data_IF_304563170117
#
_entry.id   IF_304563170117
#
_cell.length_a   1.000
_cell.length_b   1.000
_cell.length_c   1.000
_cell.angle_alpha   90.00
_cell.angle_beta   90.00
_cell.angle_gamma   90.00
#
_symmetry.space_group_name_H-M   'P 1'
#
loop_
_entity.id
_entity.type
_entity.pdbx_description
1 polymer ?
#
# COMPACT_ATOMS: atom_id res chain seq x y z
N UNK A 1 -7.79 16.06 10.54
CA UNK A 1 -6.35 14.96 10.13
C UNK A 1 -6.61 14.95 8.62
N UNK A 2 -5.98 15.18 8.21
CA UNK A 2 -5.88 15.08 6.57
C UNK A 2 -6.23 14.03 6.10
N UNK A 3 -7.51 14.26 4.89
CA UNK A 3 -8.03 13.50 4.40
C UNK A 3 -7.55 12.73 2.78
N UNK A 4 -7.42 11.76 2.60
CA UNK A 4 -6.08 11.49 1.55
C UNK A 4 -7.26 10.78 0.79
N UNK A 5 -7.36 11.13 -0.88
CA UNK A 5 -8.33 9.95 -1.91
C UNK A 5 -7.69 9.96 -3.31
N UNK A 6 -7.41 8.84 -3.23
CA UNK A 6 -6.90 8.09 -4.32
C UNK A 6 -7.59 7.84 -5.35
N UNK A 7 -7.73 8.43 -6.76
CA UNK A 7 -8.39 7.99 -7.79
C UNK A 7 -7.58 7.14 -8.82
N UNK A 8 -8.18 5.82 -9.06
CA UNK A 8 -7.47 5.07 -10.01
C UNK A 8 -8.52 4.83 -11.34
N UNK A 9 -7.24 4.33 -12.07
CA UNK A 9 -7.53 3.67 -12.98
C UNK A 9 -9.12 2.23 -13.69
N UNK A 10 -9.32 2.41 -14.14
CA UNK A 10 -10.42 1.76 -14.10
C UNK A 10 -9.62 -0.14 -14.19
N UNK A 11 -9.40 -0.50 -12.88
CA UNK A 11 -9.13 -1.61 -12.39
C UNK A 11 -10.19 -2.96 -12.71
N UNK A 12 -9.39 -3.93 -12.82
CA UNK A 12 -10.80 -5.48 -12.73
C UNK A 12 -10.90 -5.59 -11.24
N UNK A 13 -10.18 -5.10 -10.13
CA UNK A 13 -10.45 -5.45 -8.94
C UNK A 13 -9.98 -3.97 -8.20
N UNK A 14 -10.22 -4.01 -6.60
CA UNK A 14 -10.35 -2.76 -5.93
C UNK A 14 -8.21 -2.95 -5.88
N UNK A 15 -8.27 -3.59 -5.44
CA UNK A 15 -6.75 -3.98 -5.05
C UNK A 15 -5.69 -3.92 -6.42
N UNK A 16 -6.11 -3.94 -7.69
CA UNK A 16 -6.09 -4.16 -9.11
C UNK A 16 -4.86 -5.01 -9.37
N UNK A 17 -4.80 -6.22 -7.95
CA UNK A 17 -3.51 -7.36 -8.28
C UNK A 17 -4.21 -8.47 -9.17
N UNK A 18 -4.94 -8.09 -9.58
CA UNK A 18 -5.99 -9.23 -10.48
C UNK A 18 -5.55 -9.75 -11.32
N UNK A 19 -4.54 -10.58 -11.77
CA UNK A 19 -3.88 -11.26 -12.93
C UNK A 19 -3.10 -11.70 -12.64
N UNK A 20 -2.05 -12.50 -14.05
CA UNK A 20 -0.46 -12.72 -13.60
C UNK A 20 0.23 -11.42 -14.41
N UNK A 21 -0.45 -10.18 -14.90
CA UNK A 21 0.37 -8.46 -14.97
C UNK A 21 0.43 -8.06 -14.00
N UNK A 22 -0.36 -8.28 -12.68
CA UNK A 22 -0.21 -7.12 -12.02
C UNK A 22 0.86 -6.43 -11.59
N UNK A 23 0.13 -4.93 -11.91
CA UNK A 23 1.81 -3.45 -11.51
C UNK A 23 2.51 -3.60 -10.12
N UNK A 24 3.62 -3.78 -9.86
CA UNK A 24 3.96 -4.03 -8.36
C UNK A 24 3.56 -2.46 -7.72
N UNK A 25 3.21 -1.82 -8.45
CA UNK A 25 3.20 -0.07 -7.47
C UNK A 25 2.11 -1.04 -6.76
N UNK A 26 0.82 -1.64 -7.44
CA UNK A 26 -0.62 -1.68 -7.01
C UNK A 26 -0.72 -2.28 -5.60
N UNK A 27 0.48 -3.57 -5.50
CA UNK A 27 0.44 -4.10 -4.05
C UNK A 27 1.24 -3.27 -3.17
N UNK A 28 2.56 -2.50 -3.46
CA UNK A 28 2.38 -1.61 -2.31
C UNK A 28 1.87 -0.61 -2.24
N UNK A 29 1.22 0.51 -2.87
CA UNK A 29 -0.19 1.10 -1.97
C UNK A 29 -1.11 0.42 -1.77
N UNK A 30 -1.58 -0.66 -2.24
CA UNK A 30 -2.50 -1.59 -1.22
C UNK A 30 -1.77 -1.65 0.21
N UNK A 31 -0.77 -2.61 0.70
CA UNK A 31 0.25 -2.47 1.81
C UNK A 31 0.03 -0.82 2.34
N UNK A 32 0.51 -0.19 1.60
CA UNK A 32 0.60 1.20 2.07
C UNK A 32 -0.83 2.01 3.05
N UNK A 33 -1.56 2.03 1.85
CA UNK A 33 -2.94 2.37 2.44
C UNK A 33 -3.35 1.59 3.62
N UNK A 34 -3.76 0.36 3.84
CA UNK A 34 -3.91 -0.81 4.89
C UNK A 34 -3.05 -0.26 6.04
N UNK A 35 -2.09 -0.28 6.15
CA UNK A 35 -0.97 -0.37 7.21
C UNK A 35 -1.06 1.77 7.83
N UNK A 36 -1.53 2.44 6.68
CA UNK A 36 -1.90 3.90 7.54
C UNK A 36 -3.65 4.02 7.85
N UNK A 37 -4.64 2.90 7.34
CA UNK A 37 -5.61 3.21 7.99
C UNK A 37 -5.86 2.38 9.46
N UNK A 38 -4.80 1.68 9.36
CA UNK A 38 -4.41 0.45 10.88
C UNK A 38 -4.13 1.88 12.42
N UNK A 39 -3.61 3.05 11.03
CA UNK A 39 -3.11 4.30 11.94
C UNK A 39 -3.55 5.41 12.61
N UNK A 40 -5.22 4.77 11.67
CA UNK A 40 -6.38 5.42 12.01
C UNK A 40 -6.65 6.84 10.87
N UNK A 41 -5.57 6.98 10.04
CA UNK A 41 -5.78 8.03 8.76
C UNK A 41 -6.81 7.81 8.20
N UNK A 42 -7.50 8.91 7.76
CA UNK A 42 -8.04 8.82 6.63
C UNK A 42 -8.09 9.24 5.34
N UNK A 43 -7.45 7.63 4.78
CA UNK A 43 -7.65 7.50 3.44
C UNK A 43 -8.42 6.91 2.65
N UNK A 44 -9.08 6.67 1.47
CA UNK A 44 -9.64 5.94 0.66
C UNK A 44 -9.15 5.97 -0.78
N UNK A 45 -9.26 5.06 -1.35
CA UNK A 45 -8.96 4.40 -3.06
C UNK A 45 -10.95 4.12 -3.56
N UNK A 46 -10.80 5.21 -4.57
CA UNK A 46 -11.86 5.06 -5.27
C UNK A 46 -11.35 4.09 -7.03
N UNK A 47 -11.80 3.73 -7.52
CA UNK A 47 -11.56 2.67 -8.58
C UNK A 47 -12.54 3.24 -9.71
N UNK A 48 -12.06 3.83 -10.48
CA UNK A 48 -13.41 4.35 -12.00
C UNK A 48 -14.00 3.38 -12.19
N UNK A 49 -13.67 2.30 -12.82
CA UNK A 49 -14.50 0.89 -12.89
C UNK A 49 -15.50 0.46 -11.79
N UNK A 50 -15.45 0.65 -10.56
CA UNK A 50 -16.44 0.35 -9.58
C UNK A 50 -17.27 1.36 -8.89
N UNK A 51 -16.92 2.43 -8.75
CA UNK A 51 -17.05 3.95 -7.79
C UNK A 51 -16.85 4.96 -8.97
N UNK A 52 -17.31 4.67 -10.17
CA UNK A 52 -17.35 6.60 -11.15
C UNK A 52 -18.11 7.57 -9.81
N UNK A 53 -18.68 7.50 -9.08
CA UNK A 53 -19.62 8.79 -8.64
C UNK A 53 -19.07 9.66 -7.66
N UNK A 54 -17.38 8.70 -6.76
CA UNK A 54 -16.80 9.28 -6.47
C UNK A 54 -16.22 10.45 -7.33
N UNK A 55 -15.86 9.94 -8.38
CA UNK A 55 -15.32 11.02 -9.25
C UNK A 55 -15.73 11.87 -10.02
N UNK A 56 -16.95 12.27 -9.63
CA UNK A 56 -17.87 13.39 -10.13
C UNK A 56 -18.37 13.86 -8.91
N UNK A 57 -18.35 13.66 -7.49
CA UNK A 57 -19.05 14.26 -6.47
C UNK A 57 -17.38 15.07 -5.88
N UNK A 58 -16.46 14.53 -5.73
CA UNK A 58 -15.45 15.51 -5.76
C UNK A 58 -14.58 16.55 -6.41
N UNK A 59 -14.67 17.46 -6.26
CA UNK A 59 -14.55 18.86 -7.22
C UNK A 59 -13.28 18.79 -8.50
N UNK A 60 -12.38 18.10 -7.06
CA UNK A 60 -11.22 18.55 -7.53
C UNK A 60 -10.73 17.11 -8.35
N UNK A 61 -11.23 16.43 -8.31
CA UNK A 61 -11.29 14.80 -9.21
C UNK A 61 -12.20 15.01 -10.31
N UNK A 62 -13.25 15.53 -10.19
CA UNK A 62 -14.68 16.17 -11.38
C UNK A 62 -13.32 17.06 -12.22
N UNK A 63 -12.68 18.07 -12.12
CA UNK A 63 -12.24 19.11 -12.41
C UNK A 63 -11.37 18.35 -13.38
N UNK A 64 -10.19 17.64 -12.59
CA UNK A 64 -8.92 16.78 -13.25
C UNK A 64 -9.72 15.50 -14.36
N UNK A 65 -10.51 15.45 -14.52
CA UNK A 65 -11.09 14.33 -15.35
C UNK A 65 -11.73 14.79 -16.28
N UNK A 66 -11.81 16.19 -15.91
CA UNK A 66 -12.62 17.04 -17.11
C UNK A 66 -11.58 17.38 -18.09
N UNK A 67 -10.06 18.28 -17.46
CA UNK A 67 -9.16 18.72 -18.20
C UNK A 67 -8.10 17.78 -18.30
N UNK A 68 -7.65 16.54 -17.76
CA UNK A 68 -6.57 15.66 -18.46
C UNK A 68 -7.20 14.28 -18.65
N UNK A 69 -8.45 13.69 -18.21
CA UNK A 69 -9.03 12.64 -18.44
C UNK A 69 -8.54 11.10 -17.87
N UNK A 70 -8.93 10.36 -17.95
CA UNK A 70 -8.49 8.87 -17.16
C UNK A 70 -7.27 8.56 -17.56
N UNK A 71 -6.59 9.01 -18.43
CA UNK A 71 -5.25 8.55 -18.57
C UNK A 71 -4.13 9.39 -17.86
N UNK A 72 -5.03 10.34 -17.10
CA UNK A 72 -3.52 10.58 -15.84
C UNK A 72 -3.81 10.27 -14.65
N UNK A 73 -4.58 9.30 -14.67
CA UNK A 73 -4.82 8.23 -13.30
C UNK A 73 -3.46 7.63 -13.61
N UNK A 74 -3.44 7.07 -11.73
CA UNK A 74 -4.14 7.37 -10.95
C UNK A 74 -3.87 8.78 -10.44
N UNK A 75 -4.75 9.38 -9.55
CA UNK A 75 -4.61 11.06 -9.37
C UNK A 75 -4.87 10.63 -7.41
N UNK A 76 -3.96 11.51 -7.16
CA UNK A 76 -3.95 11.69 -5.29
C UNK A 76 -4.52 13.02 -4.72
N UNK A 77 -5.53 12.86 -3.90
CA UNK A 77 -5.64 14.18 -3.53
C UNK A 77 -5.73 14.36 -2.08
N UNK A 78 -5.07 15.46 -1.42
CA UNK A 78 -4.98 15.87 0.32
C UNK A 78 -5.88 16.79 0.88
N UNK A 79 -7.15 17.09 1.10
CA UNK A 79 -7.74 17.94 2.05
C UNK A 79 -8.48 18.55 0.60
N UNK A 80 -8.65 18.17 -0.37
CA UNK A 80 -9.00 18.74 -1.58
C UNK A 80 -8.05 19.43 -2.82
N UNK A 81 -6.61 18.93 -2.09
CA UNK A 81 -5.71 19.82 -3.16
C UNK A 81 -5.18 18.60 -4.05
N UNK A 82 -4.62 17.95 -5.54
CA UNK A 82 -4.18 17.39 -6.03
C UNK A 82 -2.41 17.61 -5.68
N UNK A 83 -2.20 16.39 -4.85
CA UNK A 83 -0.74 15.98 -4.61
C UNK A 83 0.05 15.32 -6.07
N UNK A 84 -0.31 14.66 -6.18
CA UNK A 84 0.19 13.30 -7.38
C UNK A 84 -0.65 13.22 -8.55
N UNK A 85 -0.29 12.87 -9.60
CA UNK A 85 -0.78 12.11 -10.78
C UNK A 85 0.00 11.12 -11.73
N UNK A 86 -1.01 10.43 -12.30
CA UNK A 86 0.23 9.43 -13.17
C UNK A 86 0.60 8.42 -12.40
N UNK A 87 1.42 8.01 -10.90
CA UNK A 87 2.14 7.13 -10.44
C UNK A 87 1.50 7.31 -8.98
N UNK A 88 1.60 6.27 -8.02
CA UNK A 88 1.11 6.22 -6.89
C UNK A 88 1.85 6.68 -5.77
N UNK A 89 1.74 7.29 -5.02
CA UNK A 89 2.17 7.56 -3.85
C UNK A 89 3.41 6.85 -2.98
N UNK A 90 4.70 7.03 -2.63
CA UNK A 90 4.94 6.33 -1.57
C UNK A 90 4.94 5.96 -0.43
N UNK A 91 5.27 5.28 0.63
CA UNK A 91 4.60 4.97 1.71
C UNK A 91 4.93 6.52 2.70
N UNK A 92 5.99 6.78 2.33
CA UNK A 92 7.06 8.19 3.10
C UNK A 92 6.16 8.98 2.66
N UNK A 93 5.45 9.59 1.48
CA UNK A 93 4.68 10.53 0.59
C UNK A 93 3.59 10.25 1.59
N UNK A 94 2.62 8.89 1.80
CA UNK A 94 1.72 8.79 2.25
C UNK A 94 1.43 8.99 4.24
N UNK A 95 2.87 8.99 4.72
CA UNK A 95 2.90 9.33 5.90
C UNK A 95 3.12 10.99 6.44
N UNK A 96 3.89 11.83 5.19
CA UNK A 96 4.07 12.90 5.24
C UNK A 96 2.57 13.88 5.20
N UNK A 97 1.82 13.33 3.90
CA UNK A 97 0.12 14.14 3.55
C UNK A 97 -0.67 13.86 4.99
N UNK A 98 -0.27 12.87 5.73
CA UNK A 98 -1.00 12.26 6.89
C UNK A 98 -0.74 12.69 8.21
N UNK A 99 0.70 13.93 8.13
CA UNK A 99 1.25 14.61 9.19
C UNK A 99 1.99 13.68 9.63
N UNK A 100 2.27 12.61 10.05
CA UNK A 100 3.02 11.22 10.69
C UNK A 100 4.48 11.53 10.14
N UNK A 101 5.12 12.05 8.60
CA UNK A 101 6.71 12.30 8.32
C UNK A 101 7.60 12.01 9.36
N UNK A 102 6.99 13.10 10.58
CA UNK A 102 8.05 13.32 11.43
C UNK A 102 8.52 11.94 12.83
N UNK A 103 7.42 11.26 12.75
CA UNK A 103 7.75 10.31 13.58
C UNK A 103 8.66 9.02 12.89
N UNK A 104 8.88 8.74 11.53
CA UNK A 104 9.66 8.09 11.23
C UNK A 104 11.17 8.01 11.09
N UNK A 105 11.54 9.06 11.76
CA UNK A 105 13.08 9.75 11.94
C UNK A 105 13.83 8.81 12.83
N UNK A 106 12.77 8.03 13.47
CA UNK A 106 13.54 7.10 14.64
C UNK A 106 12.70 5.59 14.79
N UNK A 107 12.35 4.72 14.02
CA UNK A 107 12.42 3.71 14.26
C UNK A 107 13.14 2.79 13.51
N UNK A 108 14.04 1.95 14.26
CA UNK A 108 15.44 1.02 13.16
C UNK A 108 14.53 -0.13 12.90
N UNK A 109 14.73 -0.42 11.73
CA UNK A 109 14.46 -1.54 11.15
C UNK A 109 14.31 -2.72 12.16
N UNK A 110 13.23 -3.38 12.26
CA UNK A 110 12.73 -4.71 13.17
C UNK A 110 14.38 -5.55 12.74
N UNK A 111 15.16 -5.89 13.53
CA UNK A 111 15.84 -6.69 13.50
C UNK A 111 15.26 -8.02 13.18
N UNK A 112 15.83 -8.66 12.22
CA UNK A 112 15.30 -9.72 11.68
C UNK A 112 15.52 -10.79 12.64
N UNK A 113 13.95 -11.01 12.83
CA UNK A 113 13.67 -12.18 14.21
C UNK A 113 14.31 -13.51 13.50
N UNK A 114 15.94 -13.89 14.27
CA UNK A 114 16.32 -15.21 13.83
C UNK A 114 15.39 -16.42 14.70
N UNK A 115 14.73 -17.16 14.01
CA UNK A 115 13.72 -18.12 13.91
C UNK A 115 14.68 -18.84 14.53
N UNK A 116 14.85 -19.21 15.89
CA UNK A 116 15.50 -19.76 16.83
C UNK A 116 14.93 -21.31 16.68
N UNK A 117 15.81 -22.18 15.62
CA UNK A 117 16.08 -23.43 15.23
C UNK A 117 16.68 -23.75 16.94
N UNK A 118 15.92 -23.97 18.25
CA UNK A 118 16.59 -24.91 18.96
C UNK A 118 16.97 -26.37 18.60
N UNK A 119 18.24 -26.14 18.35
CA UNK A 119 19.01 -27.80 18.01
C UNK A 119 18.48 -28.66 19.35
N UNK A 120 17.11 -29.21 19.47
CA UNK A 120 17.11 -30.18 20.27
C UNK A 120 18.21 -32.00 19.65
N UNK A 121 19.90 -31.36 20.13
CA UNK A 121 20.00 -32.75 19.42
C UNK A 121 19.78 -33.77 20.39
N UNK A 122 18.78 -33.93 19.04
CA UNK A 122 17.84 -36.05 19.43
C UNK A 122 18.97 -36.35 18.71
N UNK A 123 19.84 -37.27 19.76
CA UNK A 123 20.64 -38.35 19.06
C UNK A 123 19.32 -39.48 18.80
N UNK A 124 19.63 -39.80 17.59
CA UNK A 124 19.24 -41.06 16.96
C UNK A 124 19.52 -41.50 15.33
N UNK A 125 20.86 -41.55 15.17
CA UNK A 125 21.12 -42.06 14.46
C UNK A 125 22.39 -43.32 14.72
N UNK A 126 22.18 -44.13 14.94
CA UNK A 126 21.99 -45.70 13.46
C UNK A 126 23.18 -45.93 13.70
N UNK A 127 23.43 -47.41 14.26
CA UNK A 127 24.91 -47.63 14.79
C UNK A 127 25.62 -48.07 13.79
N UNK A 128 26.49 -48.03 14.50
CA UNK A 128 28.28 -48.86 13.38
C UNK A 128 28.54 -49.42 14.52
N UNK A 129 28.47 -50.84 14.33
CA UNK A 129 29.64 -52.06 15.66
C UNK A 129 29.03 -52.77 16.68
N UNK A 130 28.66 -53.62 16.52
CA UNK A 130 29.65 -54.88 17.26
C UNK A 130 29.23 -55.17 18.57
N UNK A 131 28.80 -56.52 19.17
CA UNK A 131 28.55 -57.13 20.42
C UNK A 131 29.36 -56.55 21.97
N UNK A 132 28.50 -56.44 22.81
CA UNK A 132 28.87 -57.06 23.72
C UNK A 132 27.82 -56.90 25.17
#
# INVERSE_FOLDING_TARGET
MAAIRIYEPALCCASGVCGTDSDPSLVTVTAAVRNLKDLGVDIERHNLATDPIAFTTDDTARAFMHTVGSTGLPLTVVDGVTVATGSYPSRAQLLDFAGLGSASKGAPAPARAELGLAEKSGGCCGGTTGCC
#
